data_IF_838363928423
#
_entry.id   IF_838363928423
#
_cell.length_a   1.000
_cell.length_b   1.000
_cell.length_c   1.000
_cell.angle_alpha   90.00
_cell.angle_beta   90.00
_cell.angle_gamma   90.00
#
_symmetry.space_group_name_H-M   'P 1'
#
loop_
_entity.id
_entity.type
_entity.pdbx_description
1 polymer ?
#
# COMPACT_ATOMS: atom_id res chain seq x y z
N UNK A 1 -6.85 -15.37 -6.17
CA UNK A 1 -5.04 -14.41 -6.31
C UNK A 1 -5.04 -14.06 -4.88
N UNK A 2 -3.55 -13.56 -4.54
CA UNK A 2 -3.14 -12.91 -3.56
C UNK A 2 -2.86 -11.27 -3.82
N UNK A 3 -3.32 -10.40 -2.96
CA UNK A 3 -2.97 -8.83 -3.40
C UNK A 3 -2.45 -8.42 -2.15
N UNK A 4 -1.73 -7.54 -2.30
CA UNK A 4 -0.83 -6.93 -1.32
C UNK A 4 -1.61 -5.37 -1.08
N UNK A 5 -2.43 -5.26 0.32
CA UNK A 5 -3.62 -4.33 0.65
C UNK A 5 -2.46 -3.09 1.68
N UNK A 6 -1.10 -3.64 2.15
CA UNK A 6 -0.29 -2.65 2.85
C UNK A 6 0.76 -3.05 3.29
N UNK A 7 1.89 -2.62 4.20
CA UNK A 7 2.74 -2.90 5.10
C UNK A 7 3.41 -2.00 5.35
N UNK A 8 4.13 -2.08 6.81
CA UNK A 8 5.15 -1.03 7.21
C UNK A 8 6.57 -2.01 7.60
N UNK A 9 7.42 -1.29 7.46
CA UNK A 9 8.55 -1.75 7.94
C UNK A 9 8.78 -1.59 9.50
N UNK A 10 8.96 -2.31 9.85
CA UNK A 10 9.31 -2.22 11.90
C UNK A 10 10.79 -2.48 12.24
N UNK A 11 11.90 -3.01 11.19
CA UNK A 11 13.44 -2.51 11.81
C UNK A 11 14.10 -3.47 10.15
N UNK A 12 14.99 -3.03 10.57
CA UNK A 12 16.02 -3.03 9.79
C UNK A 12 16.14 -4.01 7.96
N UNK A 13 15.33 -4.88 8.45
CA UNK A 13 14.68 -6.24 7.52
C UNK A 13 13.34 -7.04 8.10
N UNK A 14 13.04 -6.02 8.76
CA UNK A 14 11.42 -6.89 9.80
C UNK A 14 10.33 -6.00 8.71
N UNK A 15 9.56 -6.75 8.60
CA UNK A 15 7.89 -5.88 8.11
C UNK A 15 7.20 -6.24 8.30
N UNK A 16 5.62 -5.84 8.23
CA UNK A 16 4.67 -6.38 8.77
C UNK A 16 3.87 -5.82 7.63
N UNK A 17 2.92 -7.01 6.63
CA UNK A 17 2.53 -6.65 5.78
C UNK A 17 0.55 -7.09 5.57
N UNK A 18 -0.06 -6.51 5.15
CA UNK A 18 -1.52 -6.90 5.16
C UNK A 18 -1.91 -7.76 3.67
N UNK A 19 -2.42 -8.65 3.53
CA UNK A 19 -2.28 -9.64 2.46
C UNK A 19 -3.71 -9.61 2.04
N UNK A 20 -4.26 -9.68 1.00
CA UNK A 20 -5.81 -10.11 0.49
C UNK A 20 -5.56 -11.52 0.06
N UNK A 21 -6.45 -12.41 0.69
CA UNK A 21 -6.76 -13.61 0.21
C UNK A 21 -8.24 -14.09 0.58
N UNK A 22 -9.28 -14.54 -0.98
CA UNK A 22 -10.12 -14.53 -0.77
C UNK A 22 -10.60 -13.16 0.17
N UNK A 23 -11.78 -13.59 0.74
CA UNK A 23 -12.88 -12.34 1.85
C UNK A 23 -11.85 -12.31 2.96
N UNK A 24 -10.74 -12.64 3.73
CA UNK A 24 -9.69 -12.35 4.40
C UNK A 24 -8.55 -11.68 3.98
N UNK A 25 -8.25 -10.60 5.01
CA UNK A 25 -6.99 -9.98 5.09
C UNK A 25 -5.83 -11.05 6.20
N UNK A 26 -5.04 -11.37 6.09
CA UNK A 26 -4.13 -11.95 6.70
C UNK A 26 -2.60 -10.59 6.68
N UNK A 27 -2.62 -10.60 8.34
CA UNK A 27 -1.35 -9.93 8.79
C UNK A 27 -0.22 -10.95 8.86
N UNK A 28 0.96 -10.52 8.28
CA UNK A 28 2.04 -11.02 8.25
C UNK A 28 3.14 -10.53 8.39
N UNK A 29 3.71 -11.20 9.47
CA UNK A 29 5.04 -11.02 9.53
C UNK A 29 6.45 -11.29 8.99
N UNK A 30 7.51 -10.78 8.21
CA UNK A 30 8.27 -11.07 7.77
C UNK A 30 9.55 -10.31 7.94
N UNK A 31 10.57 -11.82 8.23
CA UNK A 31 11.97 -11.74 8.39
C UNK A 31 12.80 -12.10 7.69
N UNK A 32 13.88 -11.85 7.87
CA UNK A 32 15.37 -13.05 6.72
C UNK A 32 15.29 -14.07 7.38
N UNK A 33 14.76 -14.56 6.48
CA UNK A 33 14.20 -16.01 6.48
C UNK A 33 13.04 -17.15 7.18
N UNK A 34 12.40 -16.24 7.49
CA UNK A 34 11.63 -16.23 8.34
C UNK A 34 9.92 -15.16 7.88
N UNK A 35 8.61 -15.80 8.06
CA UNK A 35 7.38 -15.53 7.53
C UNK A 35 6.33 -15.94 8.08
N UNK A 36 5.71 -15.57 8.69
CA UNK A 36 4.54 -16.05 10.20
C UNK A 36 3.66 -15.08 10.03
N UNK A 37 2.49 -15.81 10.09
CA UNK A 37 0.63 -14.95 10.11
C UNK A 37 0.66 -14.67 11.52
N UNK A 38 0.17 -13.27 11.86
CA UNK A 38 0.18 -12.56 12.95
C UNK A 38 -1.35 -12.49 13.32
N UNK A 39 -2.29 -12.77 12.33
CA UNK A 39 -3.27 -11.92 12.89
C UNK A 39 -4.05 -12.62 11.05
N UNK A 40 -5.59 -13.08 11.20
CA UNK A 40 -6.74 -13.07 10.04
C UNK A 40 -7.74 -12.41 10.55
N UNK A 41 -8.34 -11.58 9.61
CA UNK A 41 -9.65 -10.53 10.35
C UNK A 41 -10.50 -10.24 8.88
N UNK A 42 -11.33 -10.41 8.47
CA UNK A 42 -12.15 -10.64 7.81
C UNK A 42 -12.05 -9.09 6.52
N UNK A 43 -11.97 -8.77 5.09
CA UNK A 43 -11.69 -7.94 4.65
C UNK A 43 -12.61 -6.97 4.88
N UNK A 44 -12.25 -5.83 4.82
CA UNK A 44 -12.58 -4.67 5.12
C UNK A 44 -13.52 -4.23 3.98
N UNK A 45 -14.50 -3.51 3.36
CA UNK A 45 -15.12 -3.12 2.71
C UNK A 45 -14.85 -1.21 2.65
N UNK A 46 -14.02 -1.25 3.44
CA UNK A 46 -14.23 0.58 3.59
C UNK A 46 -12.39 0.63 2.81
N UNK A 47 -12.34 1.41 2.01
CA UNK A 47 -11.69 1.85 1.10
C UNK A 47 -10.19 2.04 1.52
N UNK A 48 -9.60 0.95 1.41
CA UNK A 48 -7.89 0.75 1.76
C UNK A 48 -7.31 1.47 1.53
N UNK A 49 -6.99 3.21 1.76
CA UNK A 49 -6.34 4.24 1.08
C UNK A 49 -5.55 3.77 0.43
N UNK A 50 -5.61 3.83 -0.62
CA UNK A 50 -4.56 3.12 -2.00
C UNK A 50 -3.59 4.47 -2.02
N UNK A 51 -2.25 3.54 -0.94
CA UNK A 51 -0.65 4.29 -1.40
C UNK A 51 -0.92 4.18 -2.53
N UNK A 52 -1.46 5.02 -3.41
CA UNK A 52 -0.68 5.74 -4.94
C UNK A 52 0.66 5.55 -4.69
N UNK A 53 1.75 5.79 -5.11
CA UNK A 53 2.65 6.31 -5.21
C UNK A 53 2.61 7.72 -5.45
N UNK A 54 2.57 8.43 -4.50
CA UNK A 54 2.55 9.82 -4.50
C UNK A 54 2.66 10.94 -5.68
N UNK A 55 3.93 10.31 -6.36
CA UNK A 55 4.92 10.64 -7.35
C UNK A 55 3.85 10.88 -9.21
N UNK A 56 3.18 9.74 -9.00
CA UNK A 56 2.77 9.90 -10.11
C UNK A 56 1.32 10.77 -10.63
N UNK A 57 0.44 11.53 -9.18
CA UNK A 57 -0.39 12.43 -8.95
C UNK A 57 0.12 13.70 -9.01
N UNK A 58 1.15 14.14 -8.28
CA UNK A 58 1.65 15.49 -7.84
C UNK A 58 2.58 15.77 -8.80
N UNK A 59 3.46 14.76 -10.20
CA UNK A 59 3.45 15.22 -11.37
C UNK A 59 2.60 15.88 -12.49
N UNK A 60 1.55 15.16 -12.49
CA UNK A 60 0.52 15.34 -13.59
C UNK A 60 -0.45 16.82 -12.64
N UNK A 61 -0.49 16.66 -11.72
CA UNK A 61 -1.24 18.44 -11.19
C UNK A 61 -0.12 19.28 -11.37
N UNK A 62 1.36 19.32 -11.31
CA UNK A 62 2.60 20.07 -11.12
C UNK A 62 2.35 20.84 -12.87
N UNK A 63 1.99 19.71 -13.72
CA UNK A 63 1.98 20.29 -15.06
C UNK A 63 0.87 20.68 -15.86
N UNK A 64 -0.20 20.45 -15.18
CA UNK A 64 -1.41 21.24 -15.25
C UNK A 64 -1.43 22.48 -15.02
N UNK A 65 -1.18 22.72 -13.58
CA UNK A 65 -0.55 24.24 -13.12
C UNK A 65 0.11 25.04 -13.70
N UNK A 66 1.35 24.44 -14.34
CA UNK A 66 2.61 25.44 -14.88
C UNK A 66 1.31 25.72 -16.68
N UNK A 67 1.04 24.82 -17.24
CA UNK A 67 0.26 24.80 -18.46
C UNK A 67 -0.89 26.29 -18.22
N UNK A 68 -1.82 25.94 -17.08
CA UNK A 68 -2.84 27.16 -17.18
C UNK A 68 -1.84 28.55 -16.96
N UNK A 69 -1.13 28.71 -16.34
CA UNK A 69 0.05 29.88 -16.19
C UNK A 69 0.84 30.39 -17.54
N UNK A 70 1.20 29.57 -18.72
CA UNK A 70 1.06 29.50 -19.93
C UNK A 70 0.95 29.93 -21.05
N UNK A 71 -0.59 29.62 -20.46
CA UNK A 71 -1.84 30.25 -21.59
C UNK A 71 -2.12 31.65 -21.07
N UNK A 72 -1.81 32.00 -20.63
CA UNK A 72 -2.36 33.85 -20.29
C UNK A 72 -1.65 34.74 -20.60
#
# INVERSE_FOLDING_TARGET
AVRVVGGVSVGGRERVLIVEVADQWIVVGVAPGRVNALATMPRQENDVLTTAPAAQNFSSWLKQTMEKRNAS
#
